data_IF_782911588248
#
_entry.id   IF_782911588248
#
_cell.length_a   1.000
_cell.length_b   1.000
_cell.length_c   1.000
_cell.angle_alpha   90.00
_cell.angle_beta   90.00
_cell.angle_gamma   90.00
#
_symmetry.space_group_name_H-M   'P 1'
#
loop_
_entity.id
_entity.type
_entity.pdbx_description
1 polymer ?
#
# COMPACT_ATOMS: atom_id res chain seq x y z
N UNK A 1 0.78 37.81 -9.94
CA UNK A 1 -0.21 37.17 -8.22
C UNK A 1 0.24 36.12 -8.82
N UNK A 2 1.48 34.78 -8.17
CA UNK A 2 1.86 33.48 -8.81
C UNK A 2 1.00 32.63 -7.63
N UNK A 3 0.58 31.43 -8.09
CA UNK A 3 -0.43 30.73 -7.19
C UNK A 3 0.67 29.95 -6.34
N UNK A 4 0.84 29.63 -5.13
CA UNK A 4 1.57 28.66 -4.57
C UNK A 4 0.69 27.76 -3.58
N UNK A 5 1.20 26.35 -3.71
CA UNK A 5 0.57 25.34 -3.03
C UNK A 5 2.31 24.50 -2.55
N UNK A 6 1.91 24.36 -1.23
CA UNK A 6 2.15 23.40 -0.75
C UNK A 6 1.46 22.53 0.23
N UNK A 7 2.12 21.17 0.40
CA UNK A 7 1.68 19.93 0.29
C UNK A 7 2.60 18.83 1.58
N UNK A 8 1.85 18.82 2.81
CA UNK A 8 3.20 17.77 3.57
C UNK A 8 2.47 17.77 5.18
N UNK A 9 3.90 17.61 5.78
CA UNK A 9 3.74 17.93 7.40
C UNK A 9 4.60 18.81 7.47
N UNK A 10 4.50 19.60 8.09
CA UNK A 10 4.97 20.93 8.69
C UNK A 10 6.38 20.40 9.55
N UNK A 11 7.47 20.42 9.25
CA UNK A 11 8.90 20.36 10.08
C UNK A 11 8.97 20.65 10.95
N UNK A 12 8.57 22.35 11.87
CA UNK A 12 8.24 23.24 12.51
C UNK A 12 6.82 24.07 12.45
N UNK A 13 7.01 24.32 14.18
CA UNK A 13 5.88 25.51 13.84
C UNK A 13 6.24 26.15 15.29
N UNK A 14 6.30 27.92 14.84
CA UNK A 14 7.02 28.82 15.60
C UNK A 14 5.43 29.57 15.74
N UNK A 15 5.43 29.76 17.44
CA UNK A 15 4.72 31.58 17.67
C UNK A 15 5.08 32.76 17.14
N UNK A 16 4.36 33.39 16.96
CA UNK A 16 5.07 34.56 16.44
C UNK A 16 4.22 35.66 17.60
N UNK A 17 4.56 35.90 18.59
CA UNK A 17 3.95 36.01 20.14
C UNK A 17 3.56 37.63 19.56
N UNK A 18 4.23 38.36 19.24
CA UNK A 18 4.29 40.29 18.84
C UNK A 18 3.89 40.06 17.82
N UNK A 19 3.39 39.46 16.64
CA UNK A 19 3.13 39.79 15.02
C UNK A 19 1.39 40.16 15.76
N UNK A 20 0.50 41.11 15.38
CA UNK A 20 -0.73 41.58 15.30
C UNK A 20 -1.68 40.88 14.38
N UNK A 21 -1.01 40.37 13.26
CA UNK A 21 -1.69 39.52 12.03
C UNK A 21 -1.64 38.29 12.64
N UNK A 22 -0.70 37.69 12.91
CA UNK A 22 -0.66 36.01 12.29
C UNK A 22 -0.13 35.39 13.72
N UNK A 23 -0.77 34.13 13.59
CA UNK A 23 -0.31 33.54 15.26
C UNK A 23 1.17 32.39 15.17
N UNK A 24 0.95 32.00 13.94
CA UNK A 24 2.19 30.73 13.97
C UNK A 24 2.36 30.95 12.60
N UNK A 25 3.99 31.04 12.30
CA UNK A 25 4.22 30.34 11.27
C UNK A 25 4.84 28.79 10.87
N UNK A 26 4.29 28.29 9.98
CA UNK A 26 4.45 26.77 9.92
C UNK A 26 5.92 26.67 8.96
N UNK A 27 6.68 26.09 9.05
CA UNK A 27 8.04 25.80 8.06
C UNK A 27 7.77 24.31 7.50
N UNK A 28 7.89 24.26 6.28
CA UNK A 28 7.93 23.39 5.50
C UNK A 28 9.26 23.23 4.68
N UNK A 29 10.19 22.83 5.56
CA UNK A 29 11.66 22.82 5.03
C UNK A 29 11.94 21.05 4.63
N UNK A 30 11.69 19.96 4.96
CA UNK A 30 11.93 19.07 4.54
C UNK A 30 11.06 18.35 3.28
N UNK A 31 12.12 18.99 2.29
CA UNK A 31 11.85 18.47 1.12
C UNK A 31 11.46 16.79 0.47
N UNK A 32 12.07 16.40 1.42
CA UNK A 32 11.54 15.10 1.54
C UNK A 32 10.08 14.25 1.83
N UNK A 33 9.46 15.45 2.81
CA UNK A 33 8.10 14.72 3.46
C UNK A 33 7.03 16.16 3.02
N UNK A 34 7.17 16.48 1.85
CA UNK A 34 6.42 17.94 1.37
C UNK A 34 6.60 18.00 -0.21
N UNK A 35 5.49 18.54 -0.74
CA UNK A 35 5.78 18.94 -2.02
C UNK A 35 4.85 20.40 -2.18
N UNK A 36 5.85 20.84 -2.93
CA UNK A 36 5.90 22.64 -2.98
C UNK A 36 4.89 22.18 -4.92
N UNK A 37 4.29 23.55 -5.42
CA UNK A 37 3.91 23.81 -6.37
C UNK A 37 4.02 25.03 -6.95
N UNK A 38 4.46 25.78 -7.80
CA UNK A 38 3.90 27.10 -8.21
C UNK A 38 3.52 27.18 -9.83
N UNK A 39 2.30 27.50 -9.94
CA UNK A 39 1.22 27.52 -10.96
C UNK A 39 1.02 26.12 -10.98
N UNK A 40 1.66 25.54 -12.16
CA UNK A 40 1.16 24.12 -12.30
C UNK A 40 3.12 23.15 -12.20
N UNK A 41 3.82 23.63 -11.64
CA UNK A 41 4.96 23.04 -11.63
C UNK A 41 5.50 22.68 -10.63
N UNK A 42 5.98 21.01 -10.36
CA UNK A 42 6.55 21.23 -9.06
C UNK A 42 8.03 21.80 -8.61
N UNK A 43 8.24 22.31 -7.77
CA UNK A 43 9.50 23.08 -7.35
C UNK A 43 9.95 22.16 -5.85
N UNK A 44 11.31 22.43 -5.99
CA UNK A 44 12.02 21.83 -4.64
C UNK A 44 12.58 23.35 -3.85
N UNK A 45 11.52 23.50 -2.97
CA UNK A 45 11.85 24.61 -2.43
C UNK A 45 10.97 24.62 -0.63
N UNK A 46 12.16 25.45 -0.36
CA UNK A 46 11.34 25.81 1.30
C UNK A 46 10.12 26.81 1.26
N UNK A 47 9.26 26.34 2.31
CA UNK A 47 8.31 27.55 2.15
C UNK A 47 8.36 27.34 3.86
N UNK A 48 7.35 29.03 4.28
CA UNK A 48 7.01 28.96 5.53
C UNK A 48 5.69 29.91 4.94
N UNK A 49 4.08 29.17 6.10
CA UNK A 49 3.50 29.84 5.77
C UNK A 49 2.63 30.57 7.19
N UNK A 50 2.27 31.86 6.95
CA UNK A 50 1.91 32.68 7.94
C UNK A 50 0.31 32.26 8.70
N UNK A 51 -0.08 31.99 9.65
CA UNK A 51 -1.27 31.29 9.50
C UNK A 51 -1.99 32.17 10.86
N UNK A 52 -3.31 32.84 10.48
CA UNK A 52 -4.05 33.70 11.37
C UNK A 52 -4.82 33.01 12.18
N UNK A 53 -5.12 34.02 13.54
CA UNK A 53 -5.58 32.98 14.96
C UNK A 53 -7.00 32.07 14.07
N UNK A 54 -7.89 32.13 13.34
CA UNK A 54 -9.20 31.86 12.83
C UNK A 54 -8.79 30.35 12.23
N UNK A 55 -7.24 30.76 11.17
CA UNK A 55 -6.82 29.51 10.22
C UNK A 55 -6.55 28.61 10.84
N UNK A 56 -5.68 29.09 12.09
CA UNK A 56 -5.03 28.16 13.43
C UNK A 56 -6.66 27.08 13.76
N UNK A 57 -7.46 28.21 14.52
CA UNK A 57 -8.85 27.11 15.21
C UNK A 57 -9.24 26.00 14.06
N UNK A 58 -9.61 26.46 12.88
CA UNK A 58 -10.18 25.69 11.78
C UNK A 58 -9.13 24.61 10.96
N UNK A 59 -7.62 25.10 11.04
CA UNK A 59 -6.96 23.60 10.84
C UNK A 59 -7.16 22.51 12.30
N UNK A 60 -6.91 23.09 13.68
CA UNK A 60 -6.97 22.25 14.45
C UNK A 60 -8.50 21.45 14.92
N UNK A 61 -9.85 22.28 14.22
CA UNK A 61 -11.32 21.62 14.00
C UNK A 61 -10.85 20.13 13.01
N UNK A 62 -10.76 20.41 12.20
CA UNK A 62 -10.35 19.82 11.18
C UNK A 62 -9.50 18.67 10.81
N UNK A 63 -8.85 18.68 12.05
CA UNK A 63 -7.57 17.52 12.56
C UNK A 63 -8.63 16.42 13.18
N UNK A 64 -9.23 17.26 14.51
CA UNK A 64 -10.26 16.92 15.21
C UNK A 64 -11.38 15.37 14.77
N UNK A 65 -11.91 16.50 13.44
CA UNK A 65 -13.18 15.92 12.59
C UNK A 65 -12.03 14.38 12.19
N UNK A 66 -11.17 14.84 11.84
CA UNK A 66 -10.42 13.46 10.85
C UNK A 66 -9.80 12.53 12.40
N UNK A 67 -10.17 12.37 13.36
CA UNK A 67 -10.01 11.76 14.05
C UNK A 67 -8.40 11.90 14.82
N UNK A 68 -7.93 12.61 14.03
CA UNK A 68 -6.37 12.79 14.40
C UNK A 68 -6.00 13.86 15.82
N UNK A 69 -4.72 14.05 16.05
CA UNK A 69 -4.05 14.90 16.46
C UNK A 69 -2.78 15.68 15.90
N UNK A 70 -2.78 16.74 16.70
CA UNK A 70 -1.43 17.77 16.18
C UNK A 70 -0.75 17.26 15.39
N UNK A 71 -0.49 16.18 16.70
CA UNK A 71 1.16 15.81 16.52
C UNK A 71 1.55 14.50 15.78
N UNK A 72 0.49 14.07 15.46
CA UNK A 72 -0.47 12.65 14.54
C UNK A 72 -0.81 13.13 13.07
N UNK A 73 -0.85 14.13 13.26
CA UNK A 73 -1.54 14.65 11.66
C UNK A 73 -0.89 14.54 10.60
N UNK A 74 -1.69 14.05 9.82
CA UNK A 74 -1.34 13.15 8.53
C UNK A 74 -1.10 14.56 7.40
N UNK A 75 -1.75 15.04 6.95
CA UNK A 75 -0.91 15.73 5.58
C UNK A 75 -1.92 17.20 5.38
N UNK A 76 -1.29 18.44 5.37
CA UNK A 76 -1.76 19.71 5.24
C UNK A 76 -1.50 20.25 3.88
N UNK A 77 -2.56 20.92 3.67
CA UNK A 77 -2.34 21.76 2.20
C UNK A 77 -2.70 22.72 2.31
N UNK A 78 -1.24 23.95 1.92
CA UNK A 78 -2.03 25.40 2.20
C UNK A 78 -1.79 25.66 0.83
N UNK A 79 -2.68 26.89 0.52
CA UNK A 79 -2.75 27.51 -0.63
C UNK A 79 -2.57 29.37 -0.65
N UNK A 80 -2.17 29.38 -1.28
CA UNK A 80 -1.72 31.28 -1.15
C UNK A 80 -1.38 32.36 -2.71
N UNK A 81 -1.20 33.08 -2.58
CA UNK A 81 -0.57 33.81 -3.52
C UNK A 81 0.36 34.90 -3.30
N UNK A 82 1.36 34.56 -3.74
CA UNK A 82 2.53 35.75 -3.56
C UNK A 82 2.72 36.77 -4.78
N UNK A 83 3.15 37.75 -4.21
CA UNK A 83 3.42 38.67 -5.33
C UNK A 83 5.11 38.90 -6.12
N UNK A 84 6.26 38.13 -5.83
CA UNK A 84 7.61 38.00 -6.30
C UNK A 84 7.50 36.89 -6.11
N UNK A 85 8.98 36.51 -6.93
CA UNK A 85 9.70 35.40 -6.80
C UNK A 85 10.62 35.70 -5.78
N UNK A 86 10.72 35.11 -4.46
CA UNK A 86 12.15 34.93 -3.71
C UNK A 86 12.91 33.72 -4.01
N UNK A 87 14.31 33.67 -4.08
CA UNK A 87 14.87 32.86 -4.29
C UNK A 87 15.81 31.55 -3.71
N UNK A 88 14.82 31.64 -2.44
CA UNK A 88 15.64 30.49 -1.30
C UNK A 88 14.44 29.91 -0.57
N UNK A 89 13.07 30.82 0.22
CA UNK A 89 12.49 30.30 0.91
C UNK A 89 11.48 31.30 0.67
N UNK A 90 10.21 30.95 0.29
CA UNK A 90 9.13 31.51 0.02
C UNK A 90 8.45 31.72 1.09
N UNK A 91 7.83 32.65 1.17
CA UNK A 91 7.17 32.94 2.79
C UNK A 91 5.66 33.62 2.31
N UNK A 92 4.58 32.82 2.54
CA UNK A 92 3.12 33.19 2.06
C UNK A 92 1.82 33.13 3.14
N UNK A 93 1.25 34.32 3.73
CA UNK A 93 -0.27 33.77 4.33
C UNK A 93 -1.05 32.88 3.25
N UNK A 94 -1.63 31.66 3.97
CA UNK A 94 -2.68 31.04 2.90
C UNK A 94 -4.33 31.32 2.88
N UNK A 95 -4.68 31.52 1.97
CA UNK A 95 -5.69 31.43 1.86
C UNK A 95 -6.72 30.37 1.89
N UNK A 96 -6.38 29.19 1.95
CA UNK A 96 -7.32 28.06 1.84
C UNK A 96 -6.42 26.98 2.94
N UNK A 97 -6.83 26.79 3.94
CA UNK A 97 -6.12 25.28 4.51
C UNK A 97 -6.98 24.26 3.80
N UNK A 98 -6.50 23.07 3.85
CA UNK A 98 -7.41 21.82 3.84
C UNK A 98 -6.32 20.56 4.96
N UNK A 99 -7.06 19.77 5.31
CA UNK A 99 -6.54 18.46 5.83
C UNK A 99 -7.09 17.48 5.62
N UNK A 100 -6.32 16.82 4.96
CA UNK A 100 -6.31 14.94 4.64
C UNK A 100 -5.96 14.01 5.86
N UNK A 101 -7.06 13.64 6.43
CA UNK A 101 -6.70 12.79 7.90
C UNK A 101 -6.46 11.77 6.98
N UNK A 102 -5.71 10.77 8.41
CA UNK A 102 -5.44 9.34 8.04
C UNK A 102 -6.71 8.57 7.61
N UNK A 103 -7.91 8.89 8.32
CA UNK A 103 -8.90 7.96 8.42
C UNK A 103 -9.33 8.61 6.00
N UNK A 104 -9.48 9.78 6.20
CA UNK A 104 -10.30 9.57 5.15
C UNK A 104 -8.69 9.04 3.53
N UNK A 105 -7.61 9.01 4.19
CA UNK A 105 -6.48 8.35 3.51
C UNK A 105 -7.15 6.93 3.58
N UNK A 106 -7.25 6.21 4.26
CA UNK A 106 -7.27 4.86 4.39
C UNK A 106 -8.97 4.27 3.57
N UNK A 107 -9.74 5.64 3.51
CA UNK A 107 -10.67 5.65 3.14
C UNK A 107 -11.00 5.75 1.19
N UNK A 108 -10.30 6.55 1.04
CA UNK A 108 -9.66 6.73 -0.51
C UNK A 108 -9.09 5.50 -0.84
N UNK A 109 -7.72 4.64 0.42
CA UNK A 109 -7.08 4.08 -0.44
C UNK A 109 -8.11 2.26 -0.30
N UNK A 110 -9.24 2.70 0.18
CA UNK A 110 -9.89 1.38 0.07
C UNK A 110 -11.19 1.34 -0.81
N UNK A 111 -11.59 2.93 -1.23
CA UNK A 111 -12.27 3.32 -2.66
C UNK A 111 -11.34 2.90 -3.50
N UNK A 112 -9.79 3.38 -3.71
CA UNK A 112 -9.50 3.28 -4.75
C UNK A 112 -8.67 1.43 -4.96
N UNK A 113 -8.72 0.48 -3.55
CA UNK A 113 -8.92 -0.33 -4.11
C UNK A 113 -10.17 -1.20 -4.48
N UNK A 114 -11.13 -1.02 -4.23
CA UNK A 114 -12.51 -1.03 -4.48
C UNK A 114 -13.00 -0.74 -6.09
N UNK A 115 -12.22 -0.07 -6.33
CA UNK A 115 -11.91 0.51 -7.73
C UNK A 115 -11.06 0.00 -8.51
N UNK A 116 -10.13 -0.43 -8.44
CA UNK A 116 -9.26 -1.10 -8.34
C UNK A 116 -9.99 -2.93 -8.86
N UNK A 117 -10.65 -2.96 -7.88
CA UNK A 117 -11.68 -4.43 -8.15
C UNK A 117 -12.62 -4.47 -8.82
N UNK A 118 -13.32 -3.51 -8.91
CA UNK A 118 -14.56 -3.11 -9.61
C UNK A 118 -13.97 -2.95 -11.44
N UNK A 119 -12.96 -2.09 -11.44
CA UNK A 119 -12.12 -2.15 -12.86
C UNK A 119 -11.00 -3.12 -13.10
N UNK A 120 -11.33 -3.78 -12.16
CA UNK A 120 -10.44 -5.86 -13.18
C UNK A 120 -12.07 -6.45 -13.64
N UNK A 121 -13.13 -5.39 -13.31
CA UNK A 121 -14.85 -6.46 -13.89
C UNK A 121 -14.55 -5.44 -15.29
N UNK A 122 -14.59 -4.31 -15.22
CA UNK A 122 -15.05 -2.98 -16.00
C UNK A 122 -13.58 -2.42 -16.50
N UNK A 123 -12.62 -3.30 -17.05
CA UNK A 123 -11.56 -2.47 -17.69
C UNK A 123 -11.70 -2.45 -19.21
N UNK A 124 -12.75 -2.06 -19.56
CA UNK A 124 -13.20 -2.16 -20.63
C UNK A 124 -14.07 -0.63 -20.64
N UNK A 125 -14.00 0.28 -20.37
CA UNK A 125 -14.20 2.09 -20.93
C UNK A 125 -13.93 3.11 -19.55
N UNK A 126 -12.82 3.30 -19.52
CA UNK A 126 -12.21 4.28 -19.63
C UNK A 126 -11.13 4.84 -20.65
N UNK A 127 -12.19 5.46 -21.52
CA UNK A 127 -11.21 6.47 -22.72
C UNK A 127 -10.12 6.85 -22.23
N UNK A 128 -8.48 6.61 -22.20
CA UNK A 128 -8.04 7.50 -22.10
C UNK A 128 -7.73 7.53 -23.48
N UNK A 129 -7.89 8.85 -23.84
CA UNK A 129 -8.25 9.49 -25.07
C UNK A 129 -6.91 9.39 -26.26
N UNK A 130 -6.63 8.23 -26.05
CA UNK A 130 -5.01 7.78 -26.82
C UNK A 130 -5.13 8.76 -28.16
N UNK A 131 -4.41 9.34 -28.60
CA UNK A 131 -4.57 10.36 -29.78
C UNK A 131 -4.86 9.16 -30.82
N UNK A 132 -5.73 9.70 -31.86
CA UNK A 132 -5.81 8.92 -33.09
C UNK A 132 -4.56 8.81 -33.84
N UNK A 133 -3.38 9.85 -33.59
CA UNK A 133 -2.05 9.71 -34.32
C UNK A 133 -1.57 8.64 -33.80
N UNK A 134 -1.61 8.35 -32.50
CA UNK A 134 -0.62 6.89 -31.25
C UNK A 134 -1.17 5.92 -32.04
N UNK A 135 -3.08 5.86 -32.23
CA UNK A 135 -3.19 4.57 -32.55
C UNK A 135 -2.63 4.24 -33.83
N UNK A 136 -2.52 5.35 -34.84
CA UNK A 136 -2.07 5.03 -36.10
C UNK A 136 -1.10 4.38 -36.21
N UNK A 137 -0.48 4.97 -35.48
CA UNK A 137 1.43 4.59 -35.59
C UNK A 137 2.15 3.45 -34.80
N UNK A 138 0.75 3.40 -33.75
CA UNK A 138 0.81 2.31 -32.92
C UNK A 138 0.39 0.61 -34.09
N UNK A 139 -0.33 0.90 -34.70
CA UNK A 139 -1.07 0.09 -35.63
C UNK A 139 0.01 -0.25 -36.76
N UNK A 140 0.36 1.03 -37.40
CA UNK A 140 1.17 0.54 -38.48
C UNK A 140 2.83 0.25 -37.92
N UNK A 141 3.26 0.40 -36.88
CA UNK A 141 4.65 0.12 -36.16
C UNK A 141 4.32 -1.41 -35.09
N UNK A 142 3.30 -2.14 -35.37
CA UNK A 142 2.68 -3.25 -34.10
C UNK A 142 2.90 -2.74 -32.59
N UNK A 143 2.87 -1.77 -32.59
CA UNK A 143 3.52 -1.26 -31.25
C UNK A 143 4.89 -1.40 -30.75
N UNK A 144 5.82 -1.57 -31.95
CA UNK A 144 7.39 -1.71 -31.32
C UNK A 144 7.88 -0.21 -31.59
N UNK A 145 8.59 0.22 -30.48
CA UNK A 145 9.45 1.25 -30.14
C UNK A 145 10.49 1.11 -31.20
N UNK A 146 10.47 2.25 -31.94
CA UNK A 146 11.38 2.15 -33.12
C UNK A 146 13.11 3.11 -32.74
N UNK A 147 13.30 3.10 -31.51
CA UNK A 147 14.47 2.87 -30.81
C UNK A 147 15.46 1.88 -30.30
N UNK A 148 14.84 1.02 -29.80
CA UNK A 148 15.24 -0.22 -29.13
C UNK A 148 14.40 -1.21 -29.09
N UNK A 149 13.43 -1.31 -30.16
CA UNK A 149 12.11 -2.81 -30.74
C UNK A 149 11.24 -3.15 -29.11
N UNK A 150 11.46 -2.55 -28.19
CA UNK A 150 10.43 -3.41 -26.97
C UNK A 150 9.12 -2.69 -27.54
N UNK A 151 8.47 -4.06 -27.55
CA UNK A 151 6.82 -3.93 -27.59
C UNK A 151 6.08 -3.38 -26.37
N UNK A 152 5.48 -1.83 -26.69
CA UNK A 152 4.81 -1.34 -26.02
C UNK A 152 3.15 -1.15 -26.37
N UNK A 153 2.33 -0.67 -24.91
CA UNK A 153 0.66 -0.42 -25.27
C UNK A 153 0.93 0.85 -25.87
N UNK A 154 -0.21 1.23 -26.52
CA UNK A 154 -0.66 2.06 -27.49
C UNK A 154 -1.09 3.79 -25.91
N UNK A 155 -1.23 2.83 -24.74
CA UNK A 155 -1.42 3.84 -23.85
C UNK A 155 0.08 4.51 -23.03
N UNK A 156 0.88 3.71 -23.27
CA UNK A 156 2.54 3.90 -22.67
C UNK A 156 3.75 4.44 -23.12
N UNK A 157 3.33 4.86 -24.80
CA UNK A 157 3.80 5.01 -25.64
C UNK A 157 4.17 6.98 -26.10
N UNK A 158 5.60 7.53 -26.05
CA UNK A 158 4.95 8.48 -26.99
C UNK A 158 5.69 8.78 -28.63
N UNK A 159 4.76 9.56 -28.94
CA UNK A 159 5.77 10.26 -30.61
C UNK A 159 6.86 11.12 -30.32
N UNK A 160 7.60 10.85 -31.32
CA UNK A 160 9.17 11.12 -31.13
C UNK A 160 9.44 11.52 -33.17
N UNK A 161 9.80 12.20 -33.16
CA UNK A 161 10.68 12.76 -34.57
C UNK A 161 11.86 11.88 -34.94
N UNK A 162 11.88 10.62 -35.55
CA UNK A 162 12.98 10.14 -35.97
C UNK A 162 13.44 9.84 -37.24
N UNK A 163 14.85 10.37 -37.60
CA UNK A 163 15.12 10.48 -39.04
C UNK A 163 14.32 11.16 -40.17
N UNK A 164 13.34 12.18 -40.04
CA UNK A 164 12.81 12.90 -40.58
C UNK A 164 11.43 12.45 -40.54
N UNK A 165 11.48 10.79 -40.22
CA UNK A 165 9.51 10.54 -39.85
C UNK A 165 9.43 10.69 -38.36
N UNK A 166 7.77 10.13 -38.31
CA UNK A 166 7.54 10.19 -36.76
C UNK A 166 6.65 8.69 -36.74
N UNK A 167 7.76 8.24 -35.25
CA UNK A 167 7.45 7.04 -35.18
C UNK A 167 6.92 6.85 -33.41
N UNK A 168 7.18 5.62 -32.69
CA UNK A 168 6.52 5.78 -31.93
C UNK A 168 8.01 5.33 -30.50
N UNK A 169 7.80 5.93 -29.53
CA UNK A 169 9.06 5.33 -28.17
C UNK A 169 8.65 5.16 -27.43
N UNK A 170 9.24 4.40 -26.55
CA UNK A 170 8.94 3.62 -25.17
C UNK A 170 9.33 4.94 -23.89
N UNK A 171 8.81 4.07 -23.02
CA UNK A 171 9.23 5.22 -21.68
C UNK A 171 10.82 5.57 -21.47
N UNK A 172 11.38 4.26 -21.52
CA UNK A 172 12.84 4.35 -21.30
C UNK A 172 13.52 4.95 -22.30
N UNK A 173 12.95 4.64 -23.86
CA UNK A 173 13.79 5.98 -25.04
C UNK A 173 13.62 6.84 -24.91
N UNK A 174 12.40 7.69 -24.33
CA UNK A 174 11.94 8.86 -24.37
C UNK A 174 12.86 9.48 -22.90
N UNK A 175 13.42 8.76 -22.06
CA UNK A 175 13.63 9.42 -20.58
C UNK A 175 15.37 9.31 -21.00
N UNK A 176 15.66 8.46 -21.74
CA UNK A 176 17.15 8.21 -22.26
C UNK A 176 17.79 7.15 -21.02
N UNK A 177 16.79 6.26 -20.60
CA UNK A 177 17.53 4.96 -19.56
C UNK A 177 17.26 4.08 -20.37
N UNK A 178 17.99 2.90 -19.99
CA UNK A 178 17.98 1.81 -20.12
C UNK A 178 17.80 0.72 -19.01
N UNK A 179 16.43 -0.26 -19.54
CA UNK A 179 15.73 -0.68 -18.58
C UNK A 179 16.67 -2.08 -18.39
N UNK A 180 16.71 -2.92 -17.08
CA UNK A 180 17.43 -4.21 -17.26
C UNK A 180 16.72 -4.83 -15.72
N UNK A 181 16.12 -6.65 -15.52
CA UNK A 181 15.81 -6.79 -14.51
C UNK A 181 17.08 -7.18 -13.63
N UNK A 182 17.02 -6.86 -12.98
CA UNK A 182 18.47 -7.00 -11.38
C UNK A 182 18.06 -8.24 -10.71
N UNK A 183 17.14 -8.10 -9.86
CA UNK A 183 16.31 -9.28 -8.92
C UNK A 183 15.11 -9.35 -9.24
N UNK A 184 15.41 -10.27 -8.11
CA UNK A 184 13.65 -10.94 -7.27
C UNK A 184 13.27 -11.15 -6.50
N UNK A 185 12.36 -10.37 -5.88
CA UNK A 185 11.89 -10.51 -4.30
C UNK A 185 11.74 -11.83 -3.85
N UNK A 186 12.56 -11.69 -2.73
CA UNK A 186 13.12 -13.16 -1.45
C UNK A 186 11.73 -13.90 -2.04
N UNK A 187 10.73 -13.19 -1.44
CA UNK A 187 9.53 -14.39 -0.83
C UNK A 187 8.99 -14.90 -2.48
N UNK A 188 9.00 -14.37 -3.30
CA UNK A 188 8.65 -14.44 -4.77
C UNK A 188 9.58 -15.84 -5.62
N UNK A 189 10.85 -15.09 -5.42
CA UNK A 189 11.87 -16.39 -5.99
C UNK A 189 11.96 -17.62 -4.83
N UNK A 190 11.63 -17.69 -3.44
CA UNK A 190 11.27 -18.94 -3.04
C UNK A 190 9.67 -19.42 -3.59
N UNK A 191 8.70 -18.85 -3.73
CA UNK A 191 7.32 -19.46 -3.88
C UNK A 191 7.34 -19.74 -5.97
N UNK A 192 8.86 -19.57 -6.11
CA UNK A 192 8.73 -19.89 -8.04
C UNK A 192 9.28 -21.27 -7.46
N UNK A 193 10.58 -21.21 -7.11
CA UNK A 193 11.09 -22.43 -6.49
C UNK A 193 10.66 -23.33 -6.08
N UNK A 194 9.64 -23.52 -4.79
CA UNK A 194 9.02 -24.37 -4.48
C UNK A 194 7.70 -24.77 -4.86
N UNK A 195 7.48 -23.96 -5.98
CA UNK A 195 6.56 -24.84 -7.34
C UNK A 195 7.03 -25.66 -8.24
N UNK A 196 8.47 -26.09 -8.43
CA UNK A 196 9.29 -26.22 -9.65
C UNK A 196 8.77 -25.70 -11.03
N UNK A 197 8.96 -24.44 -10.60
CA UNK A 197 8.59 -23.42 -11.85
C UNK A 197 10.28 -23.25 -12.51
N UNK A 198 11.03 -23.08 -11.42
CA UNK A 198 12.10 -23.07 -11.90
C UNK A 198 13.69 -23.70 -10.97
N UNK A 199 14.40 -23.88 -11.25
CA UNK A 199 15.57 -24.90 -10.21
C UNK A 199 16.50 -23.74 -10.07
N UNK A 200 16.83 -22.79 -10.25
CA UNK A 200 17.71 -21.74 -10.11
C UNK A 200 17.24 -20.29 -10.13
N UNK A 201 17.86 -19.70 -9.37
CA UNK A 201 17.68 -18.04 -9.21
C UNK A 201 17.93 -17.49 -10.48
N UNK A 202 19.10 -17.54 -11.24
CA UNK A 202 20.08 -17.30 -12.09
C UNK A 202 18.66 -17.83 -13.50
N UNK A 203 18.29 -18.84 -13.82
CA UNK A 203 17.21 -19.01 -14.46
C UNK A 203 15.86 -18.41 -14.55
N UNK A 204 15.12 -17.98 -13.24
CA UNK A 204 14.43 -17.34 -13.01
C UNK A 204 14.84 -15.75 -13.40
N UNK A 205 16.02 -15.03 -13.00
CA UNK A 205 16.59 -13.97 -13.75
C UNK A 205 16.54 -14.25 -15.18
N UNK A 206 17.17 -15.10 -15.73
CA UNK A 206 17.31 -15.03 -17.37
C UNK A 206 15.90 -15.09 -18.22
N UNK A 207 14.77 -15.76 -17.47
CA UNK A 207 13.53 -15.44 -17.93
C UNK A 207 12.88 -14.80 -18.10
N UNK A 208 12.82 -13.76 -16.48
CA UNK A 208 12.16 -12.36 -16.37
C UNK A 208 13.14 -11.77 -17.59
N UNK A 209 14.47 -11.56 -17.87
CA UNK A 209 14.97 -10.47 -18.79
C UNK A 209 14.50 -10.63 -19.90
N UNK A 210 14.36 -12.01 -20.39
CA UNK A 210 13.94 -12.79 -22.16
C UNK A 210 12.48 -12.03 -21.75
N UNK A 211 11.83 -12.07 -20.99
CA UNK A 211 10.04 -12.17 -21.26
C UNK A 211 9.96 -10.84 -21.13
N UNK A 212 10.84 -9.69 -20.51
CA UNK A 212 10.37 -8.38 -20.11
C UNK A 212 11.51 -7.20 -22.11
N UNK A 213 11.75 -8.56 -22.45
CA UNK A 213 12.59 -8.04 -23.72
C UNK A 213 11.31 -8.21 -24.80
N UNK A 214 10.98 -9.55 -24.78
CA UNK A 214 9.94 -9.94 -25.70
C UNK A 214 8.99 -9.63 -25.76
N UNK A 215 7.50 -9.72 -24.58
CA UNK A 215 6.55 -9.18 -23.87
C UNK A 215 6.56 -8.33 -24.15
N UNK A 216 4.77 -7.15 -24.21
CA UNK A 216 4.08 -5.59 -23.93
C UNK A 216 4.28 -5.15 -22.91
N UNK A 217 4.90 -4.24 -22.64
CA UNK A 217 4.82 -3.19 -21.53
C UNK A 217 3.68 -2.31 -21.70
N UNK A 218 2.68 -2.89 -20.87
CA UNK A 218 1.38 -2.63 -20.34
C UNK A 218 1.28 -0.75 -19.73
N UNK A 219 2.13 -1.11 -18.76
CA UNK A 219 1.95 -0.02 -17.52
C UNK A 219 3.22 0.45 -17.54
N UNK A 220 3.62 1.62 -17.57
CA UNK A 220 4.68 2.31 -16.96
C UNK A 220 4.12 3.18 -15.86
N UNK A 221 4.28 3.24 -14.52
CA UNK A 221 3.95 4.34 -13.44
C UNK A 221 5.46 4.84 -12.79
N UNK A 222 5.39 5.29 -12.17
CA UNK A 222 6.24 6.51 -10.78
C UNK A 222 6.95 4.92 -9.81
N UNK A 223 6.30 4.18 -9.86
CA UNK A 223 7.19 3.36 -8.69
C UNK A 223 6.97 1.62 -9.60
N UNK A 224 6.42 1.37 -10.61
CA UNK A 224 6.18 0.35 -11.21
C UNK A 224 6.30 -0.26 -12.86
N UNK A 225 6.39 -1.04 -13.48
CA UNK A 225 6.07 -1.38 -14.84
C UNK A 225 5.36 -3.09 -14.82
N UNK A 226 4.28 -2.92 -15.69
CA UNK A 226 3.99 -4.30 -15.61
C UNK A 226 3.84 -4.82 -17.26
N UNK A 227 4.79 -6.06 -17.52
CA UNK A 227 4.19 -6.48 -18.90
C UNK A 227 3.31 -7.72 -18.66
N UNK A 228 3.08 -8.00 -20.03
CA UNK A 228 2.02 -8.43 -20.40
C UNK A 228 2.26 -9.69 -21.77
N UNK A 229 2.00 -10.94 -21.48
CA UNK A 229 2.01 -11.94 -22.51
C UNK A 229 0.73 -12.46 -23.16
N UNK A 230 0.58 -12.38 -24.11
CA UNK A 230 -0.79 -13.15 -25.21
C UNK A 230 -0.33 -14.60 -25.14
N UNK A 231 1.01 -14.83 -25.24
CA UNK A 231 1.60 -16.48 -25.38
C UNK A 231 1.32 -17.42 -24.41
N UNK A 232 0.16 -17.81 -24.59
CA UNK A 232 -0.21 -19.37 -23.89
C UNK A 232 0.67 -20.32 -23.08
N UNK A 233 2.15 -20.44 -24.01
CA UNK A 233 3.03 -21.21 -23.41
C UNK A 233 4.04 -20.87 -22.92
N UNK A 234 4.10 -19.32 -22.06
CA UNK A 234 4.89 -18.93 -21.23
C UNK A 234 4.38 -19.57 -19.70
N UNK A 235 5.09 -19.33 -18.91
CA UNK A 235 5.40 -19.40 -17.52
C UNK A 235 4.06 -18.62 -16.73
N UNK A 236 4.48 -17.37 -16.75
CA UNK A 236 3.49 -15.93 -16.29
C UNK A 236 3.02 -15.55 -17.43
N UNK A 237 1.84 -15.14 -17.33
CA UNK A 237 0.84 -13.94 -18.17
C UNK A 237 0.90 -12.93 -18.01
N UNK A 238 1.47 -11.76 -16.37
CA UNK A 238 1.83 -10.85 -16.36
C UNK A 238 3.15 -10.83 -15.33
N UNK A 239 3.95 -10.10 -15.35
CA UNK A 239 5.12 -9.88 -14.26
C UNK A 239 4.91 -8.10 -14.44
N UNK A 240 5.19 -7.86 -13.06
CA UNK A 240 4.96 -6.87 -12.49
C UNK A 240 6.49 -6.98 -11.40
N UNK A 241 7.38 -5.56 -11.89
CA UNK A 241 8.71 -4.97 -12.17
C UNK A 241 8.56 -3.51 -11.36
N UNK A 242 9.72 -3.40 -10.31
CA UNK A 242 9.98 -2.31 -9.83
C UNK A 242 10.74 -1.20 -11.25
N UNK A 243 10.96 0.32 -10.74
CA UNK A 243 11.59 0.82 -11.79
C UNK A 243 12.98 0.76 -11.73
N UNK A 244 13.61 -0.44 -10.44
CA UNK A 244 14.72 -0.25 -10.41
C UNK A 244 15.15 -1.87 -10.60
N UNK A 245 14.19 -2.32 -11.27
CA UNK A 245 14.24 -3.80 -12.08
C UNK A 245 14.17 -4.79 -11.14
N UNK A 246 13.38 -4.85 -9.86
CA UNK A 246 13.03 -5.91 -9.12
C UNK A 246 11.84 -6.63 -9.58
N UNK A 247 11.93 -7.37 -9.77
CA UNK A 247 10.36 -8.95 -9.52
C UNK A 247 10.26 -8.73 -8.33
N UNK A 248 8.91 -8.50 -8.30
CA UNK A 248 7.90 -8.00 -6.90
C UNK A 248 6.96 -8.80 -7.33
N UNK A 249 5.69 -9.09 -8.51
CA UNK A 249 4.95 -10.40 -8.90
C UNK A 249 4.47 -10.71 -9.66
N UNK A 250 4.52 -11.35 -9.76
CA UNK A 250 3.75 -12.02 -11.04
C UNK A 250 2.36 -12.96 -10.53
N UNK A 251 1.62 -12.86 -12.38
CA UNK A 251 0.73 -13.70 -12.41
C UNK A 251 0.68 -14.94 -13.04
N UNK A 252 0.63 -16.66 -12.94
CA UNK A 252 1.24 -17.44 -13.47
C UNK A 252 -0.04 -17.73 -14.80
N UNK A 253 0.20 -18.41 -15.97
CA UNK A 253 -0.11 -18.43 -16.97
C UNK A 253 -1.47 -20.11 -16.66
N UNK A 254 -0.94 -20.34 -15.77
CA UNK A 254 -1.59 -21.98 -15.14
C UNK A 254 -1.89 -21.46 -13.89
N UNK A 255 -3.17 -21.87 -13.61
CA UNK A 255 -3.37 -21.67 -11.41
C UNK A 255 -3.88 -20.53 -11.78
N UNK A 256 -5.03 -19.85 -10.68
CA UNK A 256 -5.51 -19.14 -10.33
C UNK A 256 -4.42 -18.09 -9.40
N UNK A 257 -4.08 -18.01 -9.41
CA UNK A 257 -2.98 -16.93 -8.14
C UNK A 257 -2.14 -15.92 -8.91
N UNK A 258 -1.80 -14.61 -8.15
CA UNK A 258 -1.02 -13.84 -8.04
C UNK A 258 0.59 -14.60 -7.32
N UNK A 259 1.84 -14.56 -7.59
CA UNK A 259 2.86 -15.10 -5.96
C UNK A 259 3.47 -13.87 -6.52
N UNK A 260 3.80 -13.33 -5.20
CA UNK A 260 3.74 -13.69 -3.84
C UNK A 260 2.42 -14.06 -3.53
N UNK A 261 1.84 -15.26 -2.99
CA UNK A 261 0.42 -15.03 -2.68
C UNK A 261 0.49 -13.33 -1.57
N UNK A 262 -0.80 -13.36 -0.89
CA UNK A 262 -0.91 -12.11 -0.43
C UNK A 262 -0.67 -12.82 1.48
N UNK A 263 0.64 -12.05 2.05
CA UNK A 263 1.02 -12.76 3.21
C UNK A 263 -0.77 -13.05 4.14
N UNK A 264 -1.25 -13.87 5.02
CA UNK A 264 -1.68 -14.59 6.00
C UNK A 264 -1.70 -13.16 6.46
N UNK A 265 -2.55 -12.50 7.76
CA UNK A 265 -2.74 -11.41 9.02
C UNK A 265 -1.47 -12.78 9.90
N UNK A 266 -0.89 -11.63 10.47
CA UNK A 266 -0.03 -11.62 11.73
C UNK A 266 -0.50 -11.22 13.08
N UNK A 267 -0.03 -11.60 14.15
CA UNK A 267 -0.82 -11.09 15.47
C UNK A 267 0.54 -11.39 16.22
N UNK A 268 0.60 -10.23 17.01
CA UNK A 268 1.65 -9.80 18.51
C UNK A 268 1.24 -10.47 19.43
N UNK A 269 1.51 -11.44 20.12
CA UNK A 269 0.94 -11.90 21.71
C UNK A 269 2.50 -11.89 22.50
N UNK A 270 2.05 -11.74 23.83
CA UNK A 270 3.59 -11.92 24.56
C UNK A 270 5.07 -11.70 24.00
N UNK A 271 5.00 -10.26 23.17
CA UNK A 271 6.70 -9.68 22.38
C UNK A 271 6.63 -11.07 21.07
N UNK A 272 5.86 -11.92 20.98
CA UNK A 272 5.97 -12.90 19.93
C UNK A 272 5.08 -12.72 18.34
N UNK A 273 5.48 -12.46 17.44
CA UNK A 273 4.91 -13.02 16.53
C UNK A 273 4.33 -13.51 15.36
N UNK A 274 3.39 -13.92 15.78
CA UNK A 274 2.58 -15.39 14.76
C UNK A 274 1.80 -15.22 13.80
N UNK A 275 2.02 -15.77 12.48
CA UNK A 275 0.98 -16.04 11.42
C UNK A 275 -0.71 -16.66 11.70
N UNK A 276 -1.53 -15.92 11.51
CA UNK A 276 -3.05 -16.57 11.24
C UNK A 276 -2.80 -17.32 10.34
N UNK A 277 -3.12 -18.63 10.38
CA UNK A 277 -3.24 -19.96 9.52
C UNK A 277 -4.94 -19.49 9.70
N UNK A 278 -5.79 -19.24 10.19
CA UNK A 278 -7.12 -19.71 10.21
C UNK A 278 -7.56 -17.79 11.26
N UNK A 279 -8.31 -17.12 10.99
CA UNK A 279 -8.70 -15.67 11.56
C UNK A 279 -9.97 -16.55 12.24
N UNK A 280 -10.72 -17.07 11.77
CA UNK A 280 -12.24 -17.39 12.75
C UNK A 280 -12.37 -19.13 12.61
N UNK A 281 -12.40 -19.78 13.27
CA UNK A 281 -12.30 -21.05 13.26
C UNK A 281 -13.39 -21.88 14.44
N UNK A 282 -14.61 -22.37 13.97
CA UNK A 282 -15.39 -23.16 15.54
C UNK A 282 -14.16 -24.19 15.28
N UNK A 283 -14.08 -24.49 17.16
CA UNK A 283 -13.42 -25.90 17.38
C UNK A 283 -14.05 -26.30 18.78
N UNK A 284 -13.99 -27.69 18.22
CA UNK A 284 -14.69 -28.25 19.60
C UNK A 284 -13.63 -27.98 20.77
N UNK A 285 -14.21 -27.96 21.85
CA UNK A 285 -13.39 -27.58 23.19
C UNK A 285 -12.47 -28.53 23.81
N UNK A 286 -12.48 -29.88 23.40
CA UNK A 286 -12.01 -30.86 23.54
C UNK A 286 -10.94 -31.66 22.50
N UNK A 287 -10.53 -30.62 21.95
CA UNK A 287 -9.11 -30.05 20.89
C UNK A 287 -8.35 -28.87 21.45
N UNK A 288 -8.80 -28.55 22.27
CA UNK A 288 -8.41 -27.17 23.62
C UNK A 288 -7.90 -28.20 24.73
N UNK A 289 -6.33 -27.64 24.90
CA UNK A 289 -5.71 -28.70 26.10
C UNK A 289 -6.43 -27.03 27.19
N UNK A 290 -6.35 -28.15 28.50
CA UNK A 290 -6.53 -27.73 29.75
C UNK A 290 -5.48 -25.89 29.93
N UNK A 291 -5.80 -25.10 29.90
CA UNK A 291 -4.62 -24.11 30.44
C UNK A 291 -3.59 -24.64 31.83
N UNK A 292 -2.30 -24.40 31.76
CA UNK A 292 -1.32 -24.47 32.81
C UNK A 292 -1.86 -23.93 33.70
N UNK A 293 -1.37 -23.59 34.82
CA UNK A 293 -0.96 -23.25 35.91
C UNK A 293 -1.10 -21.98 36.36
N UNK A 294 0.56 -21.74 35.93
CA UNK A 294 0.31 -20.28 36.06
C UNK A 294 -0.69 -19.20 34.88
N UNK A 295 -1.06 -19.59 33.48
CA UNK A 295 -2.00 -19.38 32.81
C UNK A 295 -3.22 -19.21 33.40
N UNK A 296 -3.73 -20.04 34.81
CA UNK A 296 -5.11 -20.04 35.51
C UNK A 296 -4.77 -18.97 36.42
N UNK A 297 -3.28 -18.55 37.00
CA UNK A 297 -3.51 -17.61 37.95
C UNK A 297 -2.81 -16.51 37.47
N UNK A 298 -3.37 -15.95 36.48
CA UNK A 298 -3.15 -14.64 35.71
C UNK A 298 -4.19 -14.00 35.61
N UNK A 299 -5.74 -15.19 35.88
CA UNK A 299 -7.18 -14.37 35.19
C UNK A 299 -7.78 -14.17 36.68
N UNK A 300 -8.35 -13.17 36.89
CA UNK A 300 -9.10 -12.44 37.95
C UNK A 300 -10.62 -13.47 37.58
N UNK A 301 -11.30 -13.67 39.10
CA UNK A 301 -12.65 -14.41 39.05
C UNK A 301 -13.89 -13.46 37.97
N UNK A 302 -13.85 -12.29 38.69
CA UNK A 302 -14.16 -10.92 37.99
C UNK A 302 -14.16 -10.99 36.49
N UNK A 303 -12.97 -11.18 35.94
CA UNK A 303 -12.83 -11.53 34.47
C UNK A 303 -13.36 -12.73 33.55
N UNK A 304 -13.48 -13.70 34.40
CA UNK A 304 -14.21 -14.90 33.89
C UNK A 304 -16.28 -14.24 34.06
N UNK A 305 -16.30 -14.10 34.83
CA UNK A 305 -17.75 -13.65 35.14
C UNK A 305 -18.27 -12.72 34.12
N UNK A 306 -17.38 -11.80 33.62
CA UNK A 306 -17.72 -10.83 32.69
C UNK A 306 -17.84 -11.40 31.42
N UNK A 307 -16.82 -12.41 31.28
CA UNK A 307 -17.23 -13.02 30.08
C UNK A 307 -18.28 -14.30 29.92
N UNK A 308 -18.54 -14.75 30.97
CA UNK A 308 -19.81 -15.30 31.05
C UNK A 308 -20.72 -14.32 30.67
N UNK A 309 -21.27 -13.58 31.23
CA UNK A 309 -22.27 -12.51 31.03
C UNK A 309 -22.44 -12.25 29.16
N UNK A 310 -21.18 -11.80 28.97
CA UNK A 310 -21.13 -11.60 27.50
C UNK A 310 -21.68 -12.71 26.68
N UNK A 311 -21.28 -13.75 26.97
CA UNK A 311 -21.56 -14.85 25.99
C UNK A 311 -22.75 -15.08 26.07
N UNK A 312 -23.65 -15.06 27.16
CA UNK A 312 -24.83 -15.69 28.00
C UNK A 312 -26.05 -14.18 26.90
N UNK A 313 -25.60 -13.27 26.77
CA UNK A 313 -26.32 -12.02 26.05
C UNK A 313 -26.01 -12.24 24.31
N UNK A 314 -24.50 -12.29 23.84
CA UNK A 314 -24.29 -12.08 22.51
C UNK A 314 -23.77 -13.12 21.97
N UNK A 315 -23.61 -14.60 22.41
CA UNK A 315 -23.29 -16.20 21.84
C UNK A 315 -22.17 -16.00 21.34
N UNK A 316 -21.23 -15.06 22.11
CA UNK A 316 -20.09 -15.45 21.88
C UNK A 316 -18.89 -14.25 22.91
N UNK A 317 -18.17 -14.51 23.08
CA UNK A 317 -16.83 -13.89 24.25
C UNK A 317 -16.34 -12.64 23.34
N UNK A 318 -16.23 -11.57 24.52
CA UNK A 318 -15.62 -10.28 24.13
C UNK A 318 -14.33 -10.42 23.79
N UNK A 319 -13.37 -11.51 24.68
CA UNK A 319 -11.67 -11.17 24.17
C UNK A 319 -11.73 -12.70 23.21
N UNK A 320 -10.80 -12.72 22.25
CA UNK A 320 -11.12 -13.59 21.25
C UNK A 320 -9.84 -14.51 21.82
N UNK A 321 -10.05 -15.90 21.62
CA UNK A 321 -9.17 -16.85 22.37
C UNK A 321 -8.37 -17.42 20.96
N UNK A 322 -7.13 -17.11 20.99
CA UNK A 322 -5.85 -17.38 20.18
C UNK A 322 -5.62 -19.15 20.63
N UNK A 323 -5.15 -19.47 19.45
CA UNK A 323 -4.76 -20.96 19.56
C UNK A 323 -3.45 -21.43 18.66
N UNK A 324 -2.29 -22.39 19.11
CA UNK A 324 -1.41 -22.50 18.13
C UNK A 324 -1.48 -23.86 18.27
N UNK A 325 -1.20 -24.60 17.17
CA UNK A 325 -1.65 -25.93 17.04
C UNK A 325 0.04 -26.57 18.02
N UNK A 326 0.29 -27.30 18.69
CA UNK A 326 1.53 -28.02 19.57
C UNK A 326 2.01 -28.75 18.63
N UNK A 327 3.66 -28.87 18.31
CA UNK A 327 4.03 -29.74 17.34
C UNK A 327 3.98 -31.43 17.58
N UNK A 328 3.54 -32.03 16.76
CA UNK A 328 3.52 -33.75 17.04
C UNK A 328 2.13 -33.93 18.02
N UNK A 329 1.07 -32.86 18.02
CA UNK A 329 -0.23 -32.84 18.46
C UNK A 329 -1.22 -33.30 17.67
N UNK A 330 -2.72 -33.50 18.68
CA UNK A 330 -3.65 -33.11 17.42
C UNK A 330 -4.76 -32.27 18.37
N UNK A 331 -4.15 -31.39 19.63
CA UNK A 331 -4.62 -30.45 20.14
C UNK A 331 -3.90 -29.31 19.76
N UNK A 332 -4.69 -28.43 20.49
CA UNK A 332 -4.49 -26.76 20.74
C UNK A 332 -3.99 -26.13 21.79
N UNK A 333 -2.90 -25.45 21.78
CA UNK A 333 -2.59 -24.70 23.17
C UNK A 333 -3.21 -23.26 22.88
N UNK A 334 -3.81 -22.90 24.32
CA UNK A 334 -4.11 -21.23 24.18
C UNK A 334 -2.94 -20.53 24.09
N UNK A 335 -3.05 -19.27 23.32
CA UNK A 335 -1.71 -18.54 24.00
C UNK A 335 -2.85 -17.17 24.54
N UNK A 336 -3.66 -16.99 24.23
CA UNK A 336 -4.53 -15.45 24.47
C UNK A 336 -5.90 -15.80 24.62
N UNK A 337 -7.05 -15.53 25.26
CA UNK A 337 -7.87 -15.35 25.86
C UNK A 337 -8.17 -16.53 26.77
N UNK A 338 -7.43 -15.95 28.24
CA UNK A 338 -7.37 -17.15 29.08
C UNK A 338 -8.73 -17.03 29.54
N UNK A 339 -9.14 -16.03 30.35
CA UNK A 339 -10.16 -15.92 30.75
C UNK A 339 -11.75 -16.04 30.06
N UNK A 340 -11.55 -15.77 28.49
CA UNK A 340 -12.89 -16.61 27.72
C UNK A 340 -12.83 -17.88 27.54
N UNK A 341 -11.61 -18.92 27.45
CA UNK A 341 -11.44 -19.84 27.54
C UNK A 341 -11.89 -20.38 29.00
N UNK A 342 -11.56 -19.99 29.94
CA UNK A 342 -12.31 -20.34 31.44
C UNK A 342 -13.89 -20.28 31.76
N UNK A 343 -14.11 -19.25 31.27
CA UNK A 343 -15.69 -19.00 30.95
C UNK A 343 -15.93 -20.24 30.42
N UNK A 344 -15.57 -20.54 28.85
CA UNK A 344 -16.08 -21.87 28.12
C UNK A 344 -15.84 -22.58 28.78
N UNK A 345 -15.07 -23.26 29.28
CA UNK A 345 -14.82 -24.09 30.27
C UNK A 345 -16.29 -24.41 31.77
N UNK A 346 -16.63 -23.33 31.76
CA UNK A 346 -17.72 -23.15 32.87
C UNK A 346 -19.28 -23.49 32.20
N UNK A 347 -19.29 -23.17 31.32
CA UNK A 347 -20.59 -22.74 30.17
C UNK A 347 -21.07 -23.98 29.65
N UNK A 348 -19.57 -24.94 29.48
CA UNK A 348 -19.54 -26.30 28.23
C UNK A 348 -19.84 -26.07 27.03
N UNK A 349 -20.15 -25.43 26.29
CA UNK A 349 -20.56 -25.61 24.87
C UNK A 349 -19.68 -26.39 23.95
N UNK A 350 -20.15 -27.07 23.09
CA UNK A 350 -19.87 -27.99 22.61
C UNK A 350 -18.48 -27.33 21.54
N UNK A 351 -18.48 -26.18 21.18
CA UNK A 351 -17.86 -25.77 19.99
C UNK A 351 -18.07 -24.08 20.20
N UNK A 352 -17.02 -23.59 20.54
CA UNK A 352 -16.17 -22.34 20.26
C UNK A 352 -15.37 -21.84 18.87
N UNK A 353 -15.55 -19.94 19.28
CA UNK A 353 -15.18 -19.71 17.72
C UNK A 353 -13.53 -19.45 18.31
N UNK A 354 -12.50 -19.87 17.75
CA UNK A 354 -11.30 -19.60 17.75
C UNK A 354 -10.12 -18.87 16.84
N UNK A 355 -9.19 -18.22 17.12
CA UNK A 355 -8.27 -17.51 16.30
C UNK A 355 -6.94 -18.73 15.79
N UNK A 356 -6.87 -19.21 15.09
CA UNK A 356 -5.57 -20.46 15.07
C UNK A 356 -4.26 -19.66 14.29
N UNK A 357 -3.00 -19.57 14.87
CA UNK A 357 -1.77 -18.72 14.55
C UNK A 357 -0.92 -20.12 14.47
N UNK A 358 0.18 -19.80 13.64
CA UNK A 358 1.32 -21.03 13.65
C UNK A 358 2.77 -20.23 13.94
N UNK A 359 3.53 -20.70 14.05
CA UNK A 359 5.09 -19.55 14.25
C UNK A 359 5.60 -18.94 13.05
N UNK A 360 6.11 -17.79 12.99
CA UNK A 360 6.78 -17.44 11.74
C UNK A 360 8.27 -17.95 12.09
N UNK A 361 8.52 -19.09 11.22
CA UNK A 361 9.97 -19.11 10.81
C UNK A 361 10.92 -18.74 10.37
#
# INVERSE_FOLDING_TARGET
>A
MIQLTVKGKPSHVRHLANDPEYLFAMEFHDLTKQTTRIGKEKVAVKVTTLIRPEQWKQLLQMIADGGDTLSDANEITMEGKMDHLPEEVYTFAPRRILYRSHSQQKQEEKELEIHEKKDKGNALKIKSTVSKRVEQLHTKYDGVCQKCGQRCDKQVVAIKKIQSKMGIICPDCKNETTFVIRDIKKQLQQDLLQRNLFSTKQEILSYFQQFCSQFVLVSHREMDRMYWSWDKTTICRTVHVSQEGMVYKVQLQQGKGNLPAKPKSQVTIDGKTFQVHHPLTEMRMDRIRALSDVQKASIREEEIQEQIRYYEDKKTFSEKIIVKRKENSKRYEVLAGYASYQAAKKIKPRHIYVKVVDVLN
#
